data_IF_113894701996
#
_entry.id   IF_113894701996
#
_cell.length_a   1.000
_cell.length_b   1.000
_cell.length_c   1.000
_cell.angle_alpha   90.00
_cell.angle_beta   90.00
_cell.angle_gamma   90.00
#
_symmetry.space_group_name_H-M   'P 1'
#
loop_
_entity.id
_entity.type
_entity.pdbx_description
1 polymer ?
#
# COMPACT_ATOMS: atom_id res chain seq x y z
N UNK A 1 5.10 23.19 1.69
CA UNK A 1 4.36 24.04 0.76
C UNK A 1 4.19 23.53 -0.30
N UNK A 2 3.12 23.29 -0.46
CA UNK A 2 2.18 22.77 -2.28
C UNK A 2 2.90 23.91 -3.15
N UNK A 3 3.32 23.16 -4.73
CA UNK A 3 3.52 24.03 -5.23
C UNK A 3 2.47 24.38 -5.95
N UNK A 4 2.46 25.49 -7.12
CA UNK A 4 1.57 25.78 -8.04
C UNK A 4 0.97 24.58 -8.50
N UNK A 5 2.38 23.39 -9.05
CA UNK A 5 2.31 22.34 -10.03
C UNK A 5 1.62 21.26 -9.17
N UNK A 6 1.88 21.16 -7.37
CA UNK A 6 1.22 20.46 -6.87
C UNK A 6 -0.09 20.44 -7.19
N UNK A 7 -0.76 21.76 -6.40
CA UNK A 7 -2.38 21.86 -6.80
C UNK A 7 -2.40 21.57 -8.38
N UNK A 8 -2.22 21.58 -9.17
CA UNK A 8 -2.23 21.43 -10.47
C UNK A 8 -2.76 19.93 -10.70
N UNK A 9 -2.30 19.27 -10.06
CA UNK A 9 -1.77 17.78 -10.19
C UNK A 9 -3.22 17.35 -9.18
N UNK A 10 -3.24 17.91 -7.90
CA UNK A 10 -4.18 17.73 -7.17
C UNK A 10 -5.70 18.04 -8.17
N UNK A 11 -5.79 18.98 -7.95
CA UNK A 11 -6.90 19.58 -9.02
C UNK A 11 -7.66 18.01 -10.34
N UNK A 12 -6.18 18.22 -10.98
CA UNK A 12 -6.59 17.28 -11.75
C UNK A 12 -7.00 15.76 -11.49
N UNK A 13 -6.41 15.05 -10.65
CA UNK A 13 -6.65 13.86 -9.95
C UNK A 13 -7.89 13.82 -9.00
N UNK A 14 -8.40 14.76 -8.37
CA UNK A 14 -9.97 15.13 -7.93
C UNK A 14 -11.36 15.27 -8.99
N UNK A 15 -10.78 15.77 -10.03
CA UNK A 15 -11.39 15.71 -11.12
C UNK A 15 -12.24 16.98 -11.43
N UNK A 16 -11.44 17.88 -11.36
CA UNK A 16 -11.76 19.06 -10.83
C UNK A 16 -12.45 19.57 -12.56
N UNK A 17 -13.15 20.81 -12.47
CA UNK A 17 -13.91 20.92 -14.04
C UNK A 17 -13.34 21.95 -14.80
N UNK A 18 -12.40 22.69 -13.84
CA UNK A 18 -11.55 23.66 -14.68
C UNK A 18 -9.87 23.84 -14.63
N UNK A 19 -9.47 23.63 -15.14
CA UNK A 19 -8.32 23.21 -15.20
C UNK A 19 -7.45 24.36 -16.54
N UNK A 20 -6.50 24.74 -16.70
CA UNK A 20 -5.80 25.68 -17.45
C UNK A 20 -5.37 25.12 -18.60
N UNK A 21 -5.17 25.80 -19.65
CA UNK A 21 -5.00 25.87 -21.11
C UNK A 21 -4.03 24.67 -20.96
N UNK A 22 -4.28 24.02 -21.88
CA UNK A 22 -2.74 22.54 -22.06
C UNK A 22 -1.68 23.38 -22.16
N UNK A 23 -1.24 24.19 -23.07
CA UNK A 23 -0.35 25.14 -23.21
C UNK A 23 0.38 25.79 -22.06
N UNK A 24 -0.12 25.48 -21.02
CA UNK A 24 0.62 26.74 -19.70
C UNK A 24 1.36 26.18 -19.25
N UNK A 25 2.48 26.62 -19.02
CA UNK A 25 4.16 26.38 -18.67
C UNK A 25 3.80 25.20 -17.28
N UNK A 26 2.97 25.39 -16.86
CA UNK A 26 2.51 24.71 -15.63
C UNK A 26 2.58 23.77 -15.56
N UNK A 27 1.99 23.01 -16.69
CA UNK A 27 1.82 21.72 -16.81
C UNK A 27 2.79 20.76 -16.92
N UNK A 28 4.61 21.61 -16.77
CA UNK A 28 5.56 20.96 -17.07
C UNK A 28 6.22 20.69 -15.36
N UNK A 29 5.72 21.74 -14.90
CA UNK A 29 5.89 21.03 -12.80
C UNK A 29 4.91 20.12 -12.82
N UNK A 30 3.67 20.05 -12.81
CA UNK A 30 2.74 19.32 -13.34
C UNK A 30 2.87 17.80 -13.16
N UNK A 31 3.68 17.85 -14.97
CA UNK A 31 3.77 16.22 -15.09
C UNK A 31 5.31 15.86 -14.64
N UNK A 32 6.25 16.54 -13.93
CA UNK A 32 6.96 16.17 -12.98
C UNK A 32 6.01 15.67 -11.63
N UNK A 33 5.36 15.88 -10.71
CA UNK A 33 4.51 16.17 -9.76
C UNK A 33 3.96 14.67 -10.02
N UNK A 34 3.61 14.31 -10.74
CA UNK A 34 2.78 13.52 -10.98
C UNK A 34 3.94 11.94 -11.55
N UNK A 35 5.02 12.42 -12.23
CA UNK A 35 6.14 11.21 -12.05
C UNK A 35 6.72 11.22 -10.66
N UNK A 36 7.22 11.86 -10.29
CA UNK A 36 7.86 11.73 -9.15
C UNK A 36 6.21 11.41 -7.63
N UNK A 37 5.24 10.89 -8.02
CA UNK A 37 4.42 10.43 -7.28
C UNK A 37 3.76 9.15 -7.41
N UNK A 38 4.42 8.74 -8.90
CA UNK A 38 4.18 7.53 -9.35
C UNK A 38 2.64 7.35 -9.77
N UNK A 39 2.23 8.51 -10.95
CA UNK A 39 1.17 8.32 -10.85
C UNK A 39 0.89 9.07 -12.74
N UNK A 40 2.11 8.80 -12.78
CA UNK A 40 1.90 9.12 -14.71
C UNK A 40 1.11 9.03 -15.59
N UNK A 41 0.81 7.89 -15.57
CA UNK A 41 -0.26 6.77 -16.47
C UNK A 41 -1.32 7.37 -16.02
N UNK A 42 -1.46 7.47 -15.05
CA UNK A 42 -3.41 8.26 -14.04
C UNK A 42 -3.10 9.64 -14.50
N UNK A 43 -2.17 10.32 -14.85
CA UNK A 43 -2.04 11.60 -15.44
C UNK A 43 -2.39 11.71 -16.69
N UNK A 44 -2.13 10.75 -17.37
CA UNK A 44 -1.90 10.51 -18.96
C UNK A 44 -3.49 9.95 -19.12
N UNK A 45 -3.91 9.29 -18.49
CA UNK A 45 -5.54 8.44 -19.04
C UNK A 45 -6.25 10.12 -18.35
N UNK A 46 -6.19 10.77 -17.55
CA UNK A 46 -6.97 11.77 -17.11
C UNK A 46 -6.76 12.94 -18.15
N UNK A 47 -6.02 13.29 -18.72
CA UNK A 47 -5.84 14.02 -19.62
C UNK A 47 -6.54 13.65 -20.91
N UNK A 48 -6.37 12.73 -21.81
CA UNK A 48 -7.03 11.93 -22.49
C UNK A 48 -8.23 11.87 -22.25
N UNK A 49 -8.83 11.76 -21.30
CA UNK A 49 -10.47 11.80 -21.47
C UNK A 49 -10.76 13.12 -21.08
N UNK A 50 -10.44 14.09 -20.77
CA UNK A 50 -10.54 15.52 -21.13
C UNK A 50 -10.07 16.08 -22.14
N UNK A 51 -10.09 15.17 -23.10
CA UNK A 51 -9.16 16.22 -24.27
C UNK A 51 -8.04 17.24 -23.94
N UNK A 52 -7.69 17.26 -22.91
CA UNK A 52 -6.63 18.06 -22.95
C UNK A 52 -5.04 17.08 -23.45
N UNK A 53 -4.90 16.14 -23.63
CA UNK A 53 -3.59 15.65 -23.97
C UNK A 53 -2.86 16.29 -25.30
N UNK A 54 -3.48 16.01 -26.51
CA UNK A 54 -2.99 16.56 -28.03
C UNK A 54 -2.58 18.20 -27.51
N UNK A 55 -3.27 19.41 -26.69
CA UNK A 55 -2.56 20.50 -26.31
C UNK A 55 -1.57 20.35 -25.35
N UNK A 56 -1.36 19.43 -25.14
CA UNK A 56 -0.17 19.39 -23.82
C UNK A 56 1.48 20.03 -24.25
N UNK A 57 2.16 20.97 -23.36
CA UNK A 57 3.29 21.25 -24.14
C UNK A 57 4.77 19.87 -24.24
N UNK A 58 5.01 19.94 -25.55
CA UNK A 58 5.73 18.62 -25.92
C UNK A 58 6.63 17.75 -24.52
N UNK A 59 7.36 19.06 -23.78
CA UNK A 59 8.33 18.45 -22.70
C UNK A 59 7.59 17.73 -21.71
N UNK A 60 6.23 18.16 -21.45
CA UNK A 60 5.20 17.76 -20.26
C UNK A 60 4.30 15.74 -20.64
N UNK A 61 4.34 16.11 -22.09
CA UNK A 61 3.65 15.02 -22.77
C UNK A 61 4.84 13.86 -22.61
N UNK A 62 6.29 14.09 -23.27
CA UNK A 62 7.26 13.56 -23.52
C UNK A 62 7.77 12.77 -22.15
N UNK A 63 7.69 13.70 -20.81
CA UNK A 63 8.27 13.06 -19.68
C UNK A 63 6.67 11.91 -19.03
N UNK A 64 5.75 12.34 -19.15
CA UNK A 64 4.79 11.64 -18.86
C UNK A 64 4.73 10.27 -19.37
N UNK A 65 4.97 10.38 -20.93
CA UNK A 65 4.60 8.90 -21.48
C UNK A 65 6.13 7.83 -21.48
N UNK A 66 7.45 8.57 -21.65
CA UNK A 66 8.26 8.07 -20.73
C UNK A 66 8.39 7.42 -19.51
N UNK A 67 7.59 7.45 -18.26
CA UNK A 67 7.21 7.40 -17.38
C UNK A 67 6.63 6.12 -17.47
N UNK A 68 5.14 6.12 -18.19
CA UNK A 68 4.71 5.18 -18.92
C UNK A 68 4.98 4.18 -19.40
N UNK A 69 5.92 4.71 -20.31
CA UNK A 69 6.71 2.98 -20.95
C UNK A 69 7.46 2.40 -19.89
N UNK A 70 8.17 2.76 -19.33
CA UNK A 70 9.31 2.42 -18.26
C UNK A 70 8.21 1.41 -17.45
N UNK A 71 7.27 1.59 -16.72
CA UNK A 71 6.32 1.10 -15.74
C UNK A 71 5.80 0.07 -16.61
N UNK A 72 5.42 0.82 -17.64
CA UNK A 72 4.60 -0.83 -18.42
C UNK A 72 5.68 -1.87 -19.00
N UNK A 73 6.93 -1.67 -19.61
CA UNK A 73 7.87 -3.11 -19.14
C UNK A 73 7.95 -3.28 -17.53
N UNK A 74 8.59 -2.96 -17.00
CA UNK A 74 8.38 -3.17 -15.57
C UNK A 74 7.35 -4.31 -15.26
N UNK A 75 5.94 -3.30 -15.20
CA UNK A 75 4.71 -4.16 -15.01
C UNK A 75 4.59 -5.59 -15.73
N UNK A 76 4.96 -5.66 -17.31
CA UNK A 76 4.45 -6.75 -18.24
C UNK A 76 5.65 -8.06 -17.37
N UNK A 77 6.94 -7.51 -16.72
CA UNK A 77 7.88 -9.03 -16.82
C UNK A 77 7.42 -9.30 -14.89
N UNK A 78 6.82 -8.48 -14.33
CA UNK A 78 6.35 -8.56 -12.84
C UNK A 78 5.05 -9.40 -13.22
N UNK A 79 4.16 -9.08 -14.02
CA UNK A 79 2.92 -9.72 -13.75
C UNK A 79 2.85 -11.27 -14.76
N UNK A 80 3.88 -11.55 -15.71
CA UNK A 80 4.15 -12.56 -16.52
C UNK A 80 5.17 -13.40 -15.01
N UNK A 81 5.71 -13.28 -14.54
CA UNK A 81 6.44 -13.90 -13.58
C UNK A 81 5.44 -14.31 -12.13
N UNK A 82 4.56 -13.52 -11.89
CA UNK A 82 3.57 -13.63 -10.98
C UNK A 82 2.53 -14.54 -11.47
N UNK A 83 2.20 -14.67 -12.43
CA UNK A 83 1.40 -15.80 -13.40
C UNK A 83 1.67 -17.39 -13.44
N UNK A 84 3.13 -17.21 -13.30
CA UNK A 84 4.34 -18.40 -13.00
C UNK A 84 3.96 -19.24 -11.91
N UNK A 85 4.36 -18.47 -10.71
CA UNK A 85 3.91 -17.98 -9.38
C UNK A 85 2.64 -18.45 -9.06
N UNK A 86 1.77 -18.12 -8.86
CA UNK A 86 0.41 -17.97 -9.18
C UNK A 86 -0.39 -19.74 -9.26
N UNK A 87 0.44 -20.21 -10.40
CA UNK A 87 0.49 -21.20 -11.35
C UNK A 87 1.05 -22.79 -10.08
N UNK A 88 2.11 -22.46 -9.70
CA UNK A 88 2.62 -23.05 -8.65
C UNK A 88 2.09 -23.50 -7.36
N UNK A 89 1.81 -21.99 -7.21
CA UNK A 89 0.85 -22.40 -5.86
C UNK A 89 -0.67 -22.90 -5.82
N UNK A 90 -1.07 -22.76 -6.85
CA UNK A 90 -2.25 -23.25 -7.23
C UNK A 90 -2.12 -25.12 -7.58
N UNK A 91 -0.98 -25.50 -7.92
CA UNK A 91 -0.56 -26.77 -8.10
C UNK A 91 -0.32 -27.58 -6.20
N UNK A 92 0.08 -26.92 -5.53
CA UNK A 92 0.95 -27.09 -4.34
C UNK A 92 -0.65 -26.97 -3.71
N UNK A 93 -2.12 -26.77 -4.42
CA UNK A 93 -2.94 -27.00 -3.25
C UNK A 93 -2.78 -25.58 -2.15
N UNK A 94 -2.42 -24.66 -2.39
CA UNK A 94 -2.28 -23.28 -1.63
C UNK A 94 -3.27 -22.09 -2.29
N UNK A 95 -4.63 -21.71 -1.60
CA UNK A 95 -5.18 -20.96 -1.74
C UNK A 95 -4.51 -19.78 -1.70
N UNK A 96 -4.54 -18.40 -2.49
CA UNK A 96 -3.70 -17.13 -2.99
C UNK A 96 -4.97 -15.80 -2.58
N UNK A 97 -4.53 -15.22 -1.60
CA UNK A 97 -5.35 -14.00 -1.91
C UNK A 97 -4.21 -12.72 -2.15
N UNK A 98 -4.33 -11.89 -3.61
CA UNK A 98 -3.98 -10.67 -3.67
C UNK A 98 -4.22 -9.86 -3.00
N UNK A 99 -2.92 -8.80 -2.54
CA UNK A 99 -2.85 -7.75 -1.96
C UNK A 99 -2.72 -6.47 -2.57
N UNK A 100 -2.88 -5.28 -1.79
CA UNK A 100 -2.63 -4.31 -2.52
C UNK A 100 -2.40 -3.78 -3.50
N UNK A 101 -1.86 -3.56 -4.25
CA UNK A 101 -1.10 -3.18 -6.36
C UNK A 101 -1.90 -4.30 -6.36
N UNK A 102 -1.10 -5.79 -5.99
CA UNK A 102 -1.62 -6.64 -6.61
C UNK A 102 -2.82 -7.11 -6.99
N UNK A 103 -3.87 -6.82 -5.86
CA UNK A 103 -5.10 -6.81 -6.04
C UNK A 103 -5.86 -5.37 -6.92
N UNK A 104 -5.46 -4.34 -6.61
CA UNK A 104 -5.92 -2.73 -7.19
C UNK A 104 -5.57 -2.81 -8.72
N UNK A 105 -4.35 -3.02 -8.99
CA UNK A 105 -4.07 -2.92 -10.78
C UNK A 105 -4.85 -3.07 -11.81
N UNK A 106 -5.09 -4.72 -11.67
CA UNK A 106 -6.23 -5.51 -12.61
C UNK A 106 -7.30 -5.14 -12.31
N UNK A 107 -8.29 -4.49 -10.98
CA UNK A 107 -9.46 -4.46 -10.80
C UNK A 107 -10.58 -3.44 -10.58
N UNK A 108 -9.72 -2.40 -10.11
CA UNK A 108 -9.86 -0.88 -10.35
C UNK A 108 -8.95 0.23 -11.11
N UNK A 109 -7.84 -0.16 -11.74
CA UNK A 109 -6.67 0.70 -12.56
C UNK A 109 -7.48 0.56 -14.53
N UNK A 110 -7.89 1.77 -15.09
CA UNK A 110 -8.06 1.56 -16.97
C UNK A 110 -7.22 0.35 -17.29
N UNK A 111 -5.72 0.52 -16.60
CA UNK A 111 -4.93 -0.27 -17.01
C UNK A 111 -4.05 -0.71 -16.10
N UNK A 112 -3.12 -2.24 -16.23
CA UNK A 112 -2.13 -2.18 -14.85
C UNK A 112 -1.12 -1.58 -14.64
N UNK A 113 -0.28 -0.98 -16.14
CA UNK A 113 0.89 -0.12 -15.70
C UNK A 113 0.06 1.34 -15.13
N UNK A 114 -1.33 1.48 -14.98
CA UNK A 114 -1.14 2.96 -14.62
C UNK A 114 -1.13 2.94 -13.02
N UNK A 115 -1.03 1.68 -12.44
CA UNK A 115 -0.57 1.45 -10.81
C UNK A 115 0.73 1.24 -10.73
N UNK A 116 1.77 1.79 -10.77
CA UNK A 116 2.98 1.23 -10.71
C UNK A 116 3.07 0.10 -9.46
N UNK A 117 4.14 -1.10 -9.09
CA UNK A 117 4.35 -1.44 -8.58
C UNK A 117 6.10 -2.53 -8.87
N UNK A 118 6.97 -2.65 -7.47
CA UNK A 118 7.77 -3.06 -7.74
C UNK A 118 8.15 -4.31 -7.39
N UNK A 119 7.05 -4.70 -6.59
CA UNK A 119 6.42 -6.24 -6.08
C UNK A 119 5.04 -6.35 -6.23
N UNK A 120 4.71 -7.73 -6.02
CA UNK A 120 3.27 -8.03 -5.51
C UNK A 120 2.95 -9.16 -4.18
N UNK A 121 2.03 -8.22 -3.41
CA UNK A 121 2.06 -8.77 -2.05
C UNK A 121 0.82 -9.85 -2.59
N UNK A 122 0.98 -11.45 -1.83
CA UNK A 122 0.41 -12.19 -2.03
C UNK A 122 0.79 -12.80 -0.32
N UNK A 123 -1.17 -13.23 -0.14
CA UNK A 123 -1.19 -13.73 1.57
C UNK A 123 -1.80 -15.22 0.82
N UNK A 124 -0.97 -16.11 2.05
CA UNK A 124 -1.27 -17.79 2.45
C UNK A 124 -1.30 -18.19 3.50
N UNK A 125 -2.46 -18.96 3.62
CA UNK A 125 -2.37 -18.83 5.31
C UNK A 125 -1.33 -19.80 6.21
N UNK A 126 -0.79 -19.51 7.43
CA UNK A 126 0.15 -19.58 8.38
C UNK A 126 0.71 -21.13 8.36
N UNK A 127 -0.89 -22.04 8.10
CA UNK A 127 -0.64 -23.46 7.78
C UNK A 127 -0.01 -23.89 6.28
N UNK A 128 -0.05 -23.18 5.40
CA UNK A 128 0.06 -23.43 4.28
C UNK A 128 1.84 -23.03 3.78
N UNK A 129 2.43 -22.67 5.08
CA UNK A 129 3.90 -21.82 5.10
C UNK A 129 4.91 -22.73 4.79
N UNK A 130 5.15 -23.96 5.14
CA UNK A 130 5.70 -24.82 4.53
C UNK A 130 5.84 -25.86 3.22
N UNK A 131 4.66 -26.09 2.88
CA UNK A 131 4.32 -26.25 1.70
C UNK A 131 4.81 -25.34 0.61
N UNK A 132 4.53 -24.21 0.90
CA UNK A 132 4.86 -22.78 0.21
C UNK A 132 6.56 -22.34 -0.04
N UNK A 133 7.34 -22.73 1.35
CA UNK A 133 8.69 -22.57 1.37
C UNK A 133 9.16 -23.69 0.41
N UNK A 134 8.69 -25.22 0.72
CA UNK A 134 9.08 -26.14 -0.08
C UNK A 134 8.95 -26.19 -1.39
N UNK A 135 8.14 -25.63 -1.83
CA UNK A 135 7.87 -25.67 -3.56
C UNK A 135 8.79 -24.04 -4.39
N UNK A 136 8.78 -22.88 -3.22
CA UNK A 136 9.28 -22.52 -3.80
C UNK A 136 11.22 -22.65 -3.78
N UNK A 137 11.63 -23.26 -3.00
CA UNK A 137 12.85 -24.23 -2.95
C UNK A 137 13.18 -24.84 -4.37
N UNK A 138 12.18 -25.79 -4.57
CA UNK A 138 12.23 -26.57 -5.96
C UNK A 138 12.03 -26.11 -6.74
N UNK A 139 11.30 -24.81 -6.69
CA UNK A 139 11.07 -24.27 -8.05
C UNK A 139 12.15 -23.01 -8.40
N UNK A 140 13.56 -23.21 -7.14
CA UNK A 140 14.63 -22.08 -7.30
C UNK A 140 13.95 -20.66 -7.34
N UNK A 141 13.02 -20.06 -6.34
CA UNK A 141 13.33 -18.91 -6.03
C UNK A 141 14.30 -18.40 -5.15
N UNK A 142 14.81 -17.18 -5.20
CA UNK A 142 15.50 -16.81 -4.06
C UNK A 142 14.96 -16.15 -3.13
N UNK A 143 15.08 -17.02 -1.79
CA UNK A 143 14.79 -16.53 -0.83
C UNK A 143 16.17 -15.42 -0.05
N UNK A 144 15.39 -14.71 0.50
CA UNK A 144 16.43 -13.94 2.05
C UNK A 144 17.72 -14.59 2.44
N UNK A 145 18.51 -14.06 2.76
CA UNK A 145 19.86 -15.02 3.47
C UNK A 145 19.50 -15.43 4.98
N UNK A 146 19.40 -16.57 5.30
CA UNK A 146 19.12 -16.77 7.11
C UNK A 146 18.60 -17.65 7.48
N UNK A 147 18.65 -17.71 8.70
CA UNK A 147 18.62 -19.29 9.34
C UNK A 147 17.28 -19.67 8.94
N UNK A 148 16.73 -20.96 8.32
CA UNK A 148 15.84 -21.82 8.21
C UNK A 148 14.01 -20.99 8.43
N UNK A 149 13.09 -21.98 8.23
CA UNK A 149 11.95 -21.54 7.41
C UNK A 149 11.25 -20.76 8.88
N UNK A 150 11.73 -21.88 10.06
CA UNK A 150 10.80 -21.54 11.14
C UNK A 150 11.67 -19.91 11.94
N UNK A 151 12.37 -19.18 11.40
CA UNK A 151 12.72 -18.06 11.86
C UNK A 151 12.13 -16.90 11.18
N UNK A 152 11.89 -17.29 10.41
CA UNK A 152 11.17 -16.29 9.44
C UNK A 152 9.58 -15.90 9.81
N UNK A 153 8.85 -17.15 10.43
CA UNK A 153 7.50 -16.85 10.82
C UNK A 153 7.30 -17.14 11.87
N UNK A 154 8.40 -16.52 12.79
CA UNK A 154 8.45 -16.28 14.11
C UNK A 154 8.79 -14.72 14.56
N UNK A 155 9.27 -14.20 13.66
CA UNK A 155 9.99 -13.13 13.95
C UNK A 155 9.48 -11.91 12.82
N UNK A 156 8.79 -12.03 11.68
CA UNK A 156 8.06 -11.61 10.70
C UNK A 156 6.76 -11.96 10.12
N UNK A 157 6.02 -11.23 9.68
CA UNK A 157 4.78 -11.38 9.29
C UNK A 157 4.64 -12.20 7.52
N UNK A 158 5.76 -11.78 6.84
CA UNK A 158 6.00 -11.30 5.85
C UNK A 158 7.71 -12.03 5.00
N UNK A 159 7.72 -12.27 4.13
CA UNK A 159 8.98 -12.77 3.19
C UNK A 159 9.41 -12.23 2.01
N UNK A 160 10.19 -11.67 1.71
CA UNK A 160 10.18 -11.15 -0.03
C UNK A 160 10.98 -12.50 -0.50
N UNK A 161 10.60 -12.51 -1.33
CA UNK A 161 11.11 -13.72 -2.59
C UNK A 161 11.68 -13.17 -3.54
N UNK A 162 12.71 -13.82 -4.78
CA UNK A 162 12.79 -13.28 -6.10
C UNK A 162 12.64 -14.35 -7.22
N UNK A 163 11.97 -14.32 -8.19
CA UNK A 163 11.95 -15.55 -9.09
C UNK A 163 13.22 -15.84 -9.57
N UNK A 164 13.31 -16.83 -9.61
CA UNK A 164 14.50 -17.94 -10.36
C UNK A 164 15.12 -17.25 -11.73
N UNK A 165 13.77 -16.33 -12.69
CA UNK A 165 14.11 -16.05 -13.78
C UNK A 165 15.49 -14.91 -13.79
N UNK A 166 15.80 -14.18 -15.07
CA UNK A 166 16.52 -12.67 -16.09
C UNK A 166 16.33 -12.01 -16.82
N UNK A 167 15.44 -11.09 -16.32
CA UNK A 167 15.39 -10.22 -14.74
C UNK A 167 14.43 -10.58 -14.00
N UNK A 168 14.93 -10.76 -12.49
CA UNK A 168 13.86 -11.12 -11.86
C UNK A 168 12.38 -10.06 -11.08
N UNK A 169 11.60 -11.19 -11.05
CA UNK A 169 10.50 -10.10 -10.51
C UNK A 169 10.61 -10.53 -8.70
N UNK A 170 10.02 -9.62 -8.03
CA UNK A 170 9.49 -9.87 -6.69
C UNK A 170 8.76 -9.79 -5.92
N UNK A 171 8.08 -10.86 -5.55
CA UNK A 171 6.69 -10.98 -4.56
C UNK A 171 7.19 -10.92 -2.84
N UNK A 172 6.24 -10.26 -2.16
CA UNK A 172 6.15 -10.51 -0.63
C UNK A 172 5.28 -11.13 -0.25
N UNK A 173 5.17 -12.37 0.23
CA UNK A 173 4.60 -13.88 0.48
C UNK A 173 4.14 -13.41 2.68
N UNK A 174 3.27 -13.00 2.28
CA UNK A 174 2.00 -12.84 3.75
C UNK A 174 1.93 -14.04 4.32
N UNK A 175 2.39 -14.27 5.64
CA UNK A 175 1.38 -15.29 6.50
C UNK A 175 -0.02 -14.13 7.58
N UNK A 176 0.28 -13.12 7.12
CA UNK A 176 -0.14 -12.04 8.18
C UNK A 176 0.03 -10.54 7.37
N UNK A 177 -1.14 -9.81 7.67
CA UNK A 177 -0.45 -8.11 7.02
C UNK A 177 -0.40 -7.41 8.47
N UNK A 178 0.12 -8.74 9.50
CA UNK A 178 0.32 -7.42 10.66
C UNK A 178 1.69 -8.06 11.71
N UNK A 179 2.44 -7.75 11.94
CA UNK A 179 3.14 -8.21 13.32
C UNK A 179 2.50 -8.88 14.25
N UNK A 180 2.61 -9.90 14.41
CA UNK A 180 1.92 -10.63 15.96
C UNK A 180 2.13 -9.72 17.04
N UNK A 181 0.78 -9.49 17.84
CA UNK A 181 0.78 -8.95 18.75
C UNK A 181 0.18 -7.67 18.63
N UNK A 182 0.53 -7.25 17.28
CA UNK A 182 0.76 -5.60 17.05
C UNK A 182 -1.23 -4.97 17.01
N UNK A 183 -1.61 -5.86 16.28
CA UNK A 183 -3.27 -6.04 15.88
C UNK A 183 -3.79 -6.93 15.98
N UNK A 184 -5.05 -7.05 16.40
CA UNK A 184 -6.08 -8.62 16.99
C UNK A 184 -6.47 -8.49 15.02
N UNK A 185 -5.58 -9.23 13.79
CA UNK A 185 -6.13 -9.58 12.85
C UNK A 185 -5.89 -10.88 12.55
N UNK A 186 -7.01 -11.83 12.28
CA UNK A 186 -6.68 -13.15 12.09
C UNK A 186 -6.40 -13.52 9.93
N UNK A 187 -5.73 -14.32 9.78
CA UNK A 187 -5.39 -14.53 8.38
C UNK A 187 -6.76 -15.54 8.04
N UNK A 188 -7.03 -16.31 8.60
CA UNK A 188 -7.90 -17.17 8.49
C UNK A 188 -9.27 -17.10 8.16
N UNK A 189 -9.56 -15.04 9.16
CA UNK A 189 -11.23 -14.30 8.55
C UNK A 189 -10.76 -13.58 7.30
N UNK A 190 -9.51 -13.36 6.93
CA UNK A 190 -8.93 -12.23 5.48
C UNK A 190 -9.88 -13.81 4.39
N UNK A 191 -9.16 -14.98 4.58
CA UNK A 191 -9.97 -16.18 3.73
C UNK A 191 -10.68 -16.46 3.69
N UNK A 192 -11.59 -16.24 4.84
CA UNK A 192 -13.40 -16.36 4.78
C UNK A 192 -14.11 -15.82 4.40
N UNK A 193 -13.77 -14.34 4.01
CA UNK A 193 -14.30 -13.43 3.76
C UNK A 193 -13.66 -12.69 2.37
N UNK A 194 -12.74 -13.60 1.88
CA UNK A 194 -12.34 -13.46 0.58
C UNK A 194 -13.28 -13.51 -0.48
N UNK A 195 -12.88 -13.01 -1.70
CA UNK A 195 -13.82 -12.52 -2.79
C UNK A 195 -12.93 -13.69 -3.93
N UNK A 196 -13.95 -14.63 -4.38
CA UNK A 196 -13.00 -14.85 -5.91
C UNK A 196 -12.88 -14.06 -6.87
N UNK A 197 -11.74 -13.97 -7.76
CA UNK A 197 -11.79 -13.39 -9.40
C UNK A 197 -10.96 -14.34 -10.24
N UNK A 198 -11.12 -13.71 -11.39
CA UNK A 198 -10.61 -14.03 -12.42
C UNK A 198 -9.24 -13.28 -13.19
N UNK A 199 -7.96 -13.30 -13.14
CA UNK A 199 -6.75 -12.64 -13.84
C UNK A 199 -6.20 -13.75 -14.73
N UNK A 200 -6.11 -13.73 -15.31
CA UNK A 200 -5.60 -14.00 -16.78
C UNK A 200 -5.75 -15.87 -16.76
N UNK A 201 -6.52 -16.24 -16.71
CA UNK A 201 -7.23 -17.56 -16.66
C UNK A 201 -7.33 -18.34 -15.58
N UNK A 202 -6.76 -17.40 -14.66
CA UNK A 202 -6.68 -17.96 -13.11
C UNK A 202 -7.87 -17.59 -11.64
N UNK A 203 -7.81 -18.80 -11.42
CA UNK A 203 -8.65 -18.28 -10.09
C UNK A 203 -7.76 -17.57 -8.90
N UNK A 204 -8.15 -16.59 -8.41
CA UNK A 204 -7.65 -15.91 -7.41
C UNK A 204 -8.64 -15.80 -6.65
N UNK A 205 -8.09 -14.94 -5.10
CA UNK A 205 -8.86 -14.23 -4.24
C UNK A 205 -8.48 -13.02 -3.99
N UNK A 206 -9.15 -12.00 -3.71
CA UNK A 206 -8.54 -10.76 -3.13
C UNK A 206 -9.74 -10.61 -1.75
N UNK A 207 -9.10 -9.66 -0.81
CA UNK A 207 -10.12 -9.35 0.20
C UNK A 207 -11.17 -8.41 0.42
N UNK A 208 -11.72 -9.23 1.31
CA UNK A 208 -13.84 -7.92 0.98
C UNK A 208 -13.20 -6.61 0.97
N UNK A 209 -13.90 -5.97 0.28
CA UNK A 209 -13.61 -4.52 0.33
C UNK A 209 -13.11 -3.53 1.18
N UNK A 210 -14.04 -4.21 2.77
CA UNK A 210 -13.56 -2.80 4.28
C UNK A 210 -12.47 -3.82 4.80
N UNK A 211 -11.97 -5.10 4.00
CA UNK A 211 -10.67 -5.81 4.85
C UNK A 211 -9.63 -5.36 3.85
N UNK A 212 -9.69 -5.00 2.62
CA UNK A 212 -9.01 -4.46 2.15
C UNK A 212 -8.82 -2.76 2.27
N UNK A 213 -9.95 -2.21 2.15
CA UNK A 213 -9.27 -0.57 2.41
C UNK A 213 -8.74 -0.50 3.97
N UNK A 214 -9.23 -1.66 4.99
CA UNK A 214 -8.40 -0.79 6.13
C UNK A 214 -7.13 -1.76 6.18
N UNK A 215 -6.72 -2.78 5.24
CA UNK A 215 -5.02 -3.24 4.91
C UNK A 215 -4.89 -1.96 4.24
N UNK A 216 -4.86 -0.86 3.48
CA UNK A 216 -4.41 -0.07 2.88
C UNK A 216 -4.49 1.02 3.98
N UNK A 217 -5.23 1.26 4.55
CA UNK A 217 -5.17 2.35 6.00
C UNK A 217 -3.93 1.96 6.89
N UNK A 218 -3.85 0.33 7.67
CA UNK A 218 -2.44 -0.02 7.95
C UNK A 218 -1.35 0.00 7.24
N UNK A 219 -1.20 -0.24 6.16
CA UNK A 219 -0.51 -0.11 5.35
C UNK A 219 0.39 1.55 5.58
N UNK A 220 -0.90 1.72 5.77
CA UNK A 220 0.08 3.55 5.78
C UNK A 220 0.33 3.89 7.39
N UNK A 221 -0.23 3.26 7.75
CA UNK A 221 0.09 3.35 9.33
C UNK A 221 1.57 2.54 9.65
N UNK A 222 1.77 1.78 9.12
CA UNK A 222 2.76 0.82 9.07
C UNK A 222 4.23 1.46 8.49
N UNK A 223 4.22 2.74 7.70
CA UNK A 223 5.05 3.82 6.69
C UNK A 223 4.80 4.96 7.78
N UNK A 224 4.44 4.69 8.90
CA UNK A 224 4.19 5.98 9.88
C UNK A 224 3.51 7.12 9.48
N UNK A 225 2.71 6.60 8.84
CA UNK A 225 2.31 7.92 7.20
C UNK A 225 2.58 8.53 6.58
N UNK A 226 3.96 8.28 6.59
CA UNK A 226 4.71 8.81 5.22
C UNK A 226 4.03 8.44 3.88
N UNK A 227 2.93 9.36 3.72
CA UNK A 227 1.94 8.80 2.37
C UNK A 227 2.80 9.28 1.10
N UNK A 228 2.33 8.34 0.53
CA UNK A 228 2.51 8.34 -1.26
C UNK A 228 1.59 8.59 -1.90
N UNK A 229 1.15 10.21 -2.77
CA UNK A 229 -0.09 10.59 -2.81
C UNK A 229 -0.47 9.09 -3.90
N UNK A 230 0.37 8.25 -4.65
CA UNK A 230 -0.22 6.91 -5.00
C UNK A 230 -1.58 5.83 -4.54
N UNK A 231 -1.01 6.05 -3.11
CA UNK A 231 -1.44 5.00 -1.80
C UNK A 231 -2.74 6.05 -1.32
N UNK A 232 -2.96 6.58 -1.15
CA UNK A 232 -4.11 8.14 -0.94
C UNK A 232 -5.16 7.70 -2.54
N UNK A 233 -4.31 7.81 -3.53
CA UNK A 233 -5.11 7.60 -4.93
C UNK A 233 -5.79 6.40 -5.03
N UNK A 234 -5.02 4.95 -4.34
CA UNK A 234 -5.52 4.09 -4.50
C UNK A 234 -6.67 3.79 -3.29
N UNK A 235 -6.74 4.05 -2.05
CA UNK A 235 -8.19 4.59 -1.59
C UNK A 235 -9.35 4.95 -1.85
N UNK A 236 -8.98 6.28 -2.49
CA UNK A 236 -9.57 7.23 -3.25
C UNK A 236 -10.59 6.19 -4.33
N UNK A 237 -9.63 5.42 -5.13
CA UNK A 237 -9.97 4.36 -6.39
C UNK A 237 -10.70 3.46 -5.57
N UNK A 238 -10.62 2.75 -4.77
CA UNK A 238 -11.06 1.90 -3.92
C UNK A 238 -12.42 1.95 -3.65
N UNK A 239 -12.85 2.82 -2.91
CA UNK A 239 -13.98 3.55 -2.32
C UNK A 239 -14.76 3.94 -3.58
N UNK A 240 -14.17 4.76 -4.99
CA UNK A 240 -15.31 5.04 -5.93
C UNK A 240 -15.29 3.35 -6.64
N UNK A 241 -14.94 2.44 -6.88
CA UNK A 241 -15.00 1.30 -7.52
C UNK A 241 -16.02 0.46 -6.84
N UNK A 242 -15.90 0.41 -5.98
CA UNK A 242 -16.73 -1.08 -4.82
C UNK A 242 -17.10 -0.35 -3.51
N UNK A 243 -18.33 -0.53 -3.41
CA UNK A 243 -19.14 -0.01 -2.10
C UNK A 243 -18.70 -0.57 -0.85
N UNK A 244 -18.58 0.22 -0.17
CA UNK A 244 -17.99 0.30 0.87
C UNK A 244 -19.08 0.24 2.29
N UNK A 245 -19.46 -1.12 3.33
CA UNK A 245 -19.94 -0.68 4.18
C UNK A 245 -19.54 -0.39 5.45
N UNK A 246 -19.70 0.71 5.68
CA UNK A 246 -19.02 1.77 6.44
C UNK A 246 -19.56 1.53 7.94
N UNK A 247 -20.37 0.70 8.99
CA UNK A 247 -20.63 0.12 9.64
C UNK A 247 -19.75 -1.60 10.00
N UNK A 248 -19.70 -2.12 8.72
CA UNK A 248 -18.84 -3.47 9.42
C UNK A 248 -17.46 -2.74 9.15
N UNK A 249 -17.10 -2.32 8.05
CA UNK A 249 -15.51 -1.46 8.32
C UNK A 249 -15.11 -0.41 9.80
N UNK A 250 -16.01 -0.34 10.94
CA UNK A 250 -16.25 0.51 12.12
C UNK A 250 -15.70 -0.53 12.70
N UNK A 251 -16.90 -2.12 12.63
CA UNK A 251 -16.65 -2.53 13.65
C UNK A 251 -15.45 -3.92 13.55
N UNK A 252 -15.07 -3.97 12.52
CA UNK A 252 -13.78 -4.43 11.94
C UNK A 252 -12.33 -3.79 12.41
N UNK A 253 -12.34 -2.33 12.49
CA UNK A 253 -11.78 -1.39 12.81
C UNK A 253 -11.67 -1.69 14.29
N UNK A 254 -12.35 -1.69 14.82
CA UNK A 254 -12.69 -2.14 16.40
C UNK A 254 -12.20 -3.33 16.67
N UNK A 255 -12.78 -4.07 16.43
CA UNK A 255 -12.48 -5.75 16.73
C UNK A 255 -10.79 -5.75 16.36
N UNK A 256 -10.39 -5.52 15.58
CA UNK A 256 -8.65 -5.15 15.13
C UNK A 256 -8.19 -4.45 15.70
N UNK A 257 -8.40 -3.00 16.53
CA UNK A 257 -8.17 -2.13 17.18
C UNK A 257 -7.31 -1.18 16.36
N UNK A 258 -8.17 -0.68 15.22
CA UNK A 258 -7.76 0.10 14.01
C UNK A 258 -8.27 1.35 13.88
N UNK A 259 -8.86 1.77 15.17
CA UNK A 259 -10.04 3.24 15.43
C UNK A 259 -8.62 4.25 14.87
N UNK A 260 -8.02 4.35 15.40
CA UNK A 260 -6.71 5.61 15.32
C UNK A 260 -6.47 5.64 14.38
N UNK A 261 -6.26 4.61 13.25
CA UNK A 261 -5.26 4.23 11.98
C UNK A 261 -6.66 4.98 10.93
N UNK A 262 -7.77 4.31 10.91
CA UNK A 262 -8.88 4.65 10.14
C UNK A 262 -9.31 6.35 10.53
N UNK A 263 -9.25 6.82 11.50
CA UNK A 263 -9.13 7.85 11.90
C UNK A 263 -8.30 9.07 10.97
N UNK A 264 -7.31 8.61 11.23
CA UNK A 264 -5.71 9.60 10.50
C UNK A 264 -5.74 9.43 9.22
N UNK A 265 -5.98 8.52 8.35
CA UNK A 265 -6.50 7.84 6.72
C UNK A 265 -7.51 8.61 6.61
N UNK A 266 -8.93 8.55 7.22
CA UNK A 266 -10.25 9.45 6.59
C UNK A 266 -9.32 10.99 5.98
N UNK A 267 -8.83 11.42 7.63
CA UNK A 267 -8.35 12.34 8.11
C UNK A 267 -7.04 13.26 6.84
N UNK A 268 -6.86 12.38 6.26
CA UNK A 268 -5.91 12.91 5.00
C UNK A 268 -6.62 12.89 4.05
N UNK A 269 -7.12 11.53 3.63
CA UNK A 269 -7.94 11.58 2.40
C UNK A 269 -9.29 12.79 2.43
N UNK A 270 -9.83 12.89 3.47
CA UNK A 270 -10.70 14.39 3.23
C UNK A 270 -9.58 15.12 2.72
N UNK A 271 -8.87 15.74 3.20
CA UNK A 271 -7.79 16.69 2.62
C UNK A 271 -7.31 17.21 1.44
N UNK A 272 -7.01 15.40 1.24
CA UNK A 272 -6.54 15.26 -0.37
C UNK A 272 -7.23 15.41 -1.51
N UNK A 273 -8.60 13.98 -0.79
CA UNK A 273 -9.45 13.68 -2.23
C UNK A 273 -10.75 14.14 -1.11
N UNK A 274 -11.37 15.58 -0.79
CA UNK A 274 -12.41 15.25 -0.51
C UNK A 274 -13.98 14.74 -1.27
N UNK A 275 -14.03 14.55 -2.20
CA UNK A 275 -14.93 14.44 -3.02
C UNK A 275 -14.94 13.10 -3.09
N UNK A 276 -13.92 12.02 -2.08
CA UNK A 276 -14.04 10.71 -2.09
C UNK A 276 -14.72 10.28 -1.00
N UNK A 277 -14.77 10.85 -0.03
CA UNK A 277 -15.32 10.96 1.74
C UNK A 277 -16.92 11.05 1.66
N UNK A 278 -17.28 9.99 2.05
CA UNK A 278 -18.93 9.79 1.87
C UNK A 278 -19.18 10.46 3.17
N UNK A 279 -20.15 10.91 3.33
CA UNK A 279 -21.13 11.77 4.71
C UNK A 279 -20.81 10.46 6.24
N UNK A 280 -21.13 8.92 5.50
CA UNK A 280 -21.05 7.86 6.03
C UNK A 280 -19.58 7.61 6.52
N UNK A 281 -18.60 7.84 6.24
CA UNK A 281 -17.20 7.62 6.52
C UNK A 281 -16.90 8.57 8.04
N UNK A 282 -17.21 9.56 7.86
CA UNK A 282 -17.02 10.55 8.96
C UNK A 282 -17.82 10.00 10.54
N UNK A 283 -18.46 9.03 10.68
CA UNK A 283 -18.73 8.74 11.61
C UNK A 283 -17.78 7.23 12.35
N UNK A 284 -17.12 6.47 11.10
CA UNK A 284 -15.91 5.91 11.43
C UNK A 284 -14.53 6.74 11.79
N UNK A 285 -14.60 8.10 11.57
CA UNK A 285 -13.09 8.67 11.89
C UNK A 285 -13.24 9.19 13.44
N UNK A 286 -13.82 8.52 14.12
CA UNK A 286 -13.82 9.00 15.84
C UNK A 286 -12.68 8.74 16.22
N UNK A 287 -11.45 9.24 17.21
CA UNK A 287 -10.53 8.98 17.93
C UNK A 287 -10.45 9.45 18.72
N UNK A 288 -10.33 8.76 20.31
CA UNK A 288 -10.79 9.69 21.43
C UNK A 288 -10.22 10.92 21.63
N UNK A 289 -10.68 11.68 22.65
CA UNK A 289 -9.80 13.25 22.15
C UNK A 289 -8.55 13.29 23.00
N UNK A 290 -8.23 12.32 23.48
CA UNK A 290 -6.40 12.85 23.74
C UNK A 290 -5.75 12.59 22.67
N UNK A 291 -5.79 11.39 22.05
CA UNK A 291 -5.53 10.62 20.59
C UNK A 291 -5.61 11.33 19.98
N UNK A 292 -6.86 12.24 19.59
CA UNK A 292 -7.04 13.40 18.66
C UNK A 292 -6.41 14.43 18.91
N UNK A 293 -5.96 14.66 19.94
CA UNK A 293 -5.01 16.19 19.93
C UNK A 293 -3.62 16.13 19.73
N UNK A 294 -3.24 14.55 20.19
CA UNK A 294 -1.46 14.00 20.13
C UNK A 294 -1.36 14.10 18.49
N UNK A 295 -2.44 13.50 18.03
CA UNK A 295 -2.22 13.30 16.54
C UNK A 295 -2.65 14.40 14.92
N UNK A 296 -3.13 15.88 16.23
CA UNK A 296 -3.37 16.65 15.66
C UNK A 296 -2.32 17.16 14.00
N UNK A 297 -1.09 16.90 14.56
CA UNK A 297 0.12 17.34 13.84
C UNK A 297 0.03 16.74 12.99
N UNK A 298 0.14 15.55 12.50
CA UNK A 298 -0.27 14.36 11.33
C UNK A 298 -1.21 14.35 10.67
N UNK A 299 -1.96 15.53 11.30
CA UNK A 299 -3.31 15.26 10.31
C UNK A 299 -3.07 16.71 9.08
N UNK A 300 -2.13 17.43 9.35
CA UNK A 300 -1.47 18.17 8.32
C UNK A 300 -1.23 17.62 7.06
N UNK A 301 -1.41 17.70 5.67
CA UNK A 301 -0.56 17.14 4.54
C UNK A 301 0.59 17.83 4.35
N UNK A 302 1.31 19.01 4.81
CA UNK A 302 2.55 19.50 5.60
C UNK A 302 3.38 19.09 6.11
N UNK A 303 2.81 18.07 6.94
CA UNK A 303 3.44 17.46 7.96
C UNK A 303 3.96 15.89 7.32
N UNK A 304 3.43 15.74 6.33
CA UNK A 304 3.41 14.78 5.44
C UNK A 304 5.02 14.60 4.89
N UNK A 305 5.72 15.46 4.56
CA UNK A 305 6.77 15.94 3.76
C UNK A 305 7.65 15.99 5.43
N UNK A 306 7.16 16.38 6.48
CA UNK A 306 8.26 16.18 7.98
C UNK A 306 8.72 14.92 8.16
N UNK A 307 8.02 13.66 7.65
CA UNK A 307 8.32 12.19 7.94
C UNK A 307 9.45 11.94 6.67
N UNK A 308 9.48 12.25 5.73
CA UNK A 308 10.11 11.78 4.71
C UNK A 308 11.90 11.88 5.28
N UNK A 309 12.48 12.43 5.72
CA UNK A 309 13.80 12.26 5.81
C UNK A 309 14.71 11.40 6.46
N UNK A 310 13.74 11.04 7.40
CA UNK A 310 14.63 9.81 8.14
C UNK A 310 13.92 8.98 8.78
N UNK A 311 13.64 7.95 8.76
CA UNK A 311 12.92 6.51 9.38
C UNK A 311 13.86 6.24 10.92
N UNK A 312 14.37 7.37 11.35
CA UNK A 312 15.32 6.58 12.62
C UNK A 312 14.62 7.52 13.94
N UNK A 313 14.06 8.28 13.73
CA UNK A 313 13.40 9.36 14.66
C UNK A 313 12.44 9.32 15.35
N UNK A 314 12.87 9.69 16.86
CA UNK A 314 12.05 8.72 17.83
C UNK A 314 10.87 9.49 17.54
N UNK A 315 10.03 10.36 17.06
CA UNK A 315 8.61 10.71 16.51
C UNK A 315 7.88 9.29 15.75
N UNK A 316 9.25 8.88 15.21
CA UNK A 316 7.93 7.38 14.53
C UNK A 316 7.91 6.41 15.36
N UNK A 317 8.53 6.06 16.15
CA UNK A 317 8.24 5.44 17.25
C UNK A 317 7.03 5.57 18.12
N UNK A 318 6.93 7.30 18.83
CA UNK A 318 5.58 8.20 19.35
C UNK A 318 4.53 7.87 18.35
N UNK A 319 4.44 8.03 17.16
CA UNK A 319 3.06 7.87 16.10
C UNK A 319 2.97 6.39 16.14
N UNK A 320 4.16 5.29 15.69
CA UNK A 320 3.61 3.96 15.66
C UNK A 320 2.73 3.78 16.97
N UNK A 321 3.48 4.02 18.29
CA UNK A 321 2.89 3.84 19.49
C UNK A 321 1.24 4.08 19.86
N UNK A 322 1.23 5.62 19.09
CA UNK A 322 -0.26 6.03 19.34
C UNK A 322 -1.14 5.85 18.28
N UNK A 323 -0.65 5.24 17.07
CA UNK A 323 -1.78 4.58 16.04
C UNK A 323 -2.13 2.98 16.44
N UNK A 324 -1.69 2.58 17.55
CA UNK A 324 -2.38 1.33 18.10
C UNK A 324 -3.07 1.64 19.46
N UNK A 325 -4.79 1.50 19.22
CA UNK A 325 -5.66 1.35 20.44
C UNK A 325 -5.34 0.79 21.79
N UNK A 326 -5.17 -0.58 21.02
CA UNK A 326 -5.04 -1.38 22.72
C UNK A 326 -4.12 -1.10 23.65
N UNK A 327 -3.87 -0.84 24.65
CA UNK A 327 -2.83 -0.85 25.49
C UNK A 327 -1.89 -1.94 25.54
N UNK A 328 -2.50 -2.68 25.97
CA UNK A 328 -1.36 -3.97 25.95
C UNK A 328 -0.56 -4.49 24.48
N UNK A 329 -1.77 -4.77 23.16
CA UNK A 329 -1.11 -4.29 22.30
C UNK A 329 0.52 -3.06 21.90
N UNK A 330 0.25 -1.97 22.95
CA UNK A 330 1.09 -1.05 22.54
C UNK A 330 1.85 -1.05 23.65
N UNK A 331 1.84 -1.69 24.36
CA UNK A 331 3.16 -2.13 25.53
C UNK A 331 3.79 -3.71 24.94
N UNK A 332 3.21 -4.20 24.04
CA UNK A 332 4.34 -5.40 23.21
C UNK A 332 4.64 -5.08 22.50
N UNK A 333 4.23 -3.99 21.15
CA UNK A 333 5.01 -3.23 20.50
C UNK A 333 6.37 -2.45 21.29
N UNK A 334 6.53 -1.95 21.90
CA UNK A 334 7.20 -1.29 22.51
C UNK A 334 8.69 -1.81 23.17
N UNK A 335 8.05 -2.66 23.57
CA UNK A 335 8.40 -4.03 24.32
C UNK A 335 9.89 -4.94 22.76
N UNK A 336 8.88 -4.96 21.96
CA UNK A 336 9.24 -5.96 20.67
C UNK A 336 10.92 -4.71 20.55
N UNK A 337 10.00 -3.46 20.23
CA UNK A 337 11.08 -2.43 19.24
C UNK A 337 12.26 -2.34 20.59
N UNK A 338 12.44 -2.41 21.81
CA UNK A 338 13.27 -2.36 22.70
C UNK A 338 14.26 -3.27 22.57
N UNK A 339 13.71 -4.62 22.63
CA UNK A 339 14.68 -6.34 22.56
C UNK A 339 15.12 -6.18 21.03
N UNK A 340 14.89 -5.35 20.35
CA UNK A 340 15.42 -6.12 18.50
C UNK A 340 16.06 -4.93 18.64
N UNK A 341 16.13 -3.52 19.76
CA UNK A 341 17.58 -2.35 19.24
C UNK A 341 18.42 -3.03 20.53
N UNK A 342 18.23 -3.89 21.29
CA UNK A 342 19.35 -4.39 22.19
C UNK A 342 19.97 -5.54 21.73
N UNK A 343 19.11 -6.18 20.66
CA UNK A 343 19.86 -7.22 19.76
C UNK A 343 20.70 -7.25 18.79
N UNK A 344 20.53 -5.76 18.34
CA UNK A 344 21.03 -4.99 17.47
C UNK A 344 22.43 -4.72 17.88
N UNK A 345 22.31 -3.64 19.05
CA UNK A 345 24.21 -3.44 19.76
C UNK A 345 24.81 -4.27 20.34
N UNK A 346 24.00 -5.65 20.26
CA UNK A 346 25.30 -6.92 20.73
C UNK A 346 25.77 -7.48 20.16
N UNK A 347 25.53 -7.54 18.43
CA UNK A 347 25.66 -7.97 17.18
C UNK A 347 27.04 -6.89 16.39
N UNK A 348 26.82 -5.66 16.70
CA UNK A 348 27.87 -4.44 16.14
C UNK A 348 29.08 -5.68 16.00
N UNK A 349 29.75 -5.57 15.21
CA UNK A 349 31.24 -5.72 15.54
C UNK A 349 32.26 -5.02 16.27
N UNK A 350 32.57 -5.36 17.28
CA UNK A 350 33.86 -4.29 17.68
C UNK A 350 34.93 -4.63 17.22
N UNK A 351 34.59 -3.40 16.27
CA UNK A 351 35.81 -2.69 15.39
C UNK A 351 37.15 -2.74 16.43
N UNK A 352 38.04 -3.47 16.27
CA UNK A 352 39.46 -3.04 16.85
C UNK A 352 40.18 -2.49 16.08
#
# INVERSE_FOLDING_TARGET
MTTPADKLMLELLRGEAQLPDPADPLWEGCASSLAREALAGVGLGLLKKRGLLEGLAPPARRLLEKELNKVRTEQVILFHHFGALADRLARAGVPTILHKGGALAPLIYDRTEDRPMVDIDVIVRPEDWTRVHEMLLASRYRLPPGEGTDFWRENYYNMAVASPEDPPASFDLHWSITQEGRYNISTEDLFQRAVPFTWDGRRLLRMGNEDLLLSLFLHLAYHYFEARLLWLYDMKRLMQAWPIDWNVLRERADAWGLRTVVALNLSFLAKVFPEAIPPEALGAARSGPVRSLLLAPLRSPETLHLFRADRRRPVHFVVGLLAIDRPAHAMRFAGDKLARSWRWMGRAPRTR
#
